data_IF_191037970845
#
_entry.id   IF_191037970845
#
_cell.length_a   1.000
_cell.length_b   1.000
_cell.length_c   1.000
_cell.angle_alpha   90.00
_cell.angle_beta   90.00
_cell.angle_gamma   90.00
#
_symmetry.space_group_name_H-M   'P 1'
#
loop_
_entity.id
_entity.type
_entity.pdbx_description
1 polymer ?
#
# COMPACT_ATOMS: atom_id res chain seq x y z
N UNK A 1 -24.64 61.10 -22.29
CA UNK A 1 -22.88 59.96 -22.68
C UNK A 1 -22.29 59.66 -21.90
N UNK A 2 -21.27 58.65 -21.64
CA UNK A 2 -20.41 58.29 -20.47
C UNK A 2 -20.87 57.85 -19.38
N UNK A 3 -21.72 56.62 -19.41
CA UNK A 3 -20.82 55.57 -19.28
C UNK A 3 -20.95 54.80 -18.21
N UNK A 4 -21.83 54.34 -17.71
CA UNK A 4 -22.09 52.96 -16.29
C UNK A 4 -20.81 51.96 -16.23
N UNK A 5 -20.04 52.39 -15.47
CA UNK A 5 -18.46 51.33 -15.34
C UNK A 5 -19.09 50.57 -14.19
N UNK A 6 -20.16 49.16 -14.91
CA UNK A 6 -19.71 48.08 -14.15
C UNK A 6 -18.39 47.58 -14.13
N UNK A 7 -17.93 47.60 -12.37
CA UNK A 7 -17.07 47.29 -11.87
C UNK A 7 -17.48 45.13 -11.90
N UNK A 8 -16.88 44.74 -12.50
CA UNK A 8 -17.59 43.25 -12.67
C UNK A 8 -15.98 42.98 -11.96
N UNK A 9 -16.13 42.60 -10.69
CA UNK A 9 -15.12 42.01 -10.04
C UNK A 9 -15.48 40.63 -10.07
N UNK A 10 -14.30 39.94 -11.15
CA UNK A 10 -14.47 39.04 -10.91
C UNK A 10 -13.88 38.15 -9.72
N UNK A 11 -14.84 37.82 -8.75
CA UNK A 11 -13.70 36.78 -7.60
C UNK A 11 -13.39 35.23 -8.49
N UNK A 12 -12.23 35.06 -9.46
CA UNK A 12 -11.88 33.82 -9.53
C UNK A 12 -11.54 33.34 -7.59
N UNK A 13 -12.53 32.74 -7.32
CA UNK A 13 -12.28 31.97 -6.13
C UNK A 13 -11.49 30.66 -6.49
N UNK A 14 -10.62 30.52 -6.72
CA UNK A 14 -9.53 29.40 -6.85
C UNK A 14 -10.46 28.70 -5.61
N UNK A 15 -11.30 27.91 -5.24
CA UNK A 15 -11.79 26.73 -4.60
C UNK A 15 -10.29 25.57 -4.93
N UNK A 16 -9.44 25.63 -4.34
CA UNK A 16 -8.69 24.64 -4.03
C UNK A 16 -9.19 23.25 -2.91
N UNK A 17 -10.05 22.98 -4.02
CA UNK A 17 -10.67 22.05 -3.00
C UNK A 17 -9.31 20.86 -2.88
N UNK A 18 -9.04 21.09 -1.62
CA UNK A 18 -8.02 20.02 -1.13
C UNK A 18 -8.93 18.53 -0.32
N UNK A 19 -9.52 17.97 -1.58
CA UNK A 19 -9.96 16.95 -1.20
C UNK A 19 -8.73 16.16 -0.39
N UNK A 20 -9.44 16.10 0.96
CA UNK A 20 -9.23 15.39 2.07
C UNK A 20 -9.16 13.82 1.62
N UNK A 21 -9.68 12.93 2.37
CA UNK A 21 -9.50 11.84 2.57
C UNK A 21 -10.88 11.36 1.73
N UNK A 22 -10.80 10.70 0.53
CA UNK A 22 -12.08 10.81 -0.60
C UNK A 22 -12.63 9.18 0.14
N UNK A 23 -12.51 8.50 0.75
CA UNK A 23 -12.94 6.69 1.27
C UNK A 23 -13.95 7.39 1.98
N UNK A 24 -14.97 7.10 2.50
CA UNK A 24 -16.16 7.11 3.45
C UNK A 24 -16.57 5.88 3.92
N UNK A 25 -17.07 5.80 5.41
CA UNK A 25 -17.69 4.96 5.79
C UNK A 25 -17.02 3.95 6.81
N UNK A 26 -17.75 2.96 7.58
CA UNK A 26 -16.33 2.35 8.65
C UNK A 26 -16.84 0.59 8.33
N UNK A 27 -15.82 0.29 7.83
CA UNK A 27 -14.30 0.52 7.37
C UNK A 27 -14.58 1.37 6.04
N UNK A 28 -13.55 2.49 5.53
CA UNK A 28 -13.58 3.33 4.43
C UNK A 28 -13.77 2.28 2.75
N UNK A 29 -14.11 2.56 2.30
CA UNK A 29 -14.29 2.57 0.77
C UNK A 29 -15.07 3.78 0.00
N UNK A 30 -14.59 3.68 -1.51
CA UNK A 30 -14.80 4.79 -2.19
C UNK A 30 -15.57 3.39 -3.56
N UNK A 31 -16.26 4.05 -4.14
CA UNK A 31 -17.40 3.64 -4.95
C UNK A 31 -17.52 1.95 -4.84
N UNK A 32 -17.73 1.56 -3.75
CA UNK A 32 -17.70 0.00 -3.11
C UNK A 32 -16.35 -0.71 -2.92
N UNK A 33 -15.30 -0.29 -3.36
CA UNK A 33 -14.17 -0.95 -3.07
C UNK A 33 -13.86 -0.36 -1.90
N UNK A 34 -13.30 -1.67 -0.77
CA UNK A 34 -12.14 -1.42 0.38
C UNK A 34 -11.19 -0.14 -0.33
N UNK A 35 -11.39 0.59 0.74
CA UNK A 35 -9.66 1.82 1.01
C UNK A 35 -8.68 1.03 2.04
N UNK A 36 -7.66 1.53 1.80
CA UNK A 36 -6.45 1.02 2.49
C UNK A 36 -5.78 2.73 2.61
N UNK A 37 -5.29 3.04 3.48
CA UNK A 37 -4.11 3.50 3.87
C UNK A 37 -2.51 3.32 3.31
N UNK A 38 -1.66 4.27 3.07
CA UNK A 38 -0.33 3.84 2.98
C UNK A 38 0.68 4.82 3.71
N UNK A 39 1.58 4.18 4.02
CA UNK A 39 2.64 5.00 4.52
C UNK A 39 3.98 4.48 3.39
N UNK A 40 5.08 4.82 3.64
CA UNK A 40 6.46 4.49 3.57
C UNK A 40 7.41 3.99 4.27
N UNK A 41 8.28 2.98 4.23
CA UNK A 41 9.18 2.79 5.36
C UNK A 41 10.35 2.01 4.94
N UNK A 42 11.48 2.13 5.28
CA UNK A 42 12.94 1.86 5.09
C UNK A 42 13.57 1.08 6.19
N UNK A 43 13.91 -0.29 6.26
CA UNK A 43 14.26 -1.22 7.34
C UNK A 43 16.13 -2.18 6.95
N UNK A 44 15.74 -2.29 5.67
CA UNK A 44 16.72 -2.90 5.03
C UNK A 44 16.91 -4.35 5.04
N UNK A 45 15.90 -4.56 6.15
CA UNK A 45 16.02 -6.15 6.36
C UNK A 45 15.21 -6.96 5.76
N UNK A 46 15.16 -8.31 5.83
CA UNK A 46 14.39 -9.61 4.87
C UNK A 46 13.26 -9.20 4.78
N UNK A 47 12.78 -8.66 5.65
CA UNK A 47 10.85 -8.79 6.49
C UNK A 47 11.01 -9.98 6.75
N UNK A 48 9.34 -10.14 7.11
CA UNK A 48 8.81 -11.39 8.29
C UNK A 48 8.30 -12.20 6.88
N UNK A 49 8.53 -12.36 5.32
CA UNK A 49 8.15 -13.47 4.38
C UNK A 49 9.78 -14.09 4.35
N UNK A 50 10.79 -13.86 4.80
CA UNK A 50 12.16 -13.98 5.02
C UNK A 50 12.77 -13.88 3.46
N UNK A 51 12.37 -12.69 2.85
CA UNK A 51 13.03 -12.68 1.39
C UNK A 51 14.95 -12.07 1.66
N UNK A 52 15.63 -12.75 2.07
CA UNK A 52 16.86 -11.97 2.20
C UNK A 52 17.74 -13.17 2.89
N UNK A 53 19.24 -12.54 3.02
CA UNK A 53 19.85 -13.30 3.60
C UNK A 53 20.57 -13.78 5.04
N UNK A 54 20.90 -13.86 5.43
CA UNK A 54 21.27 -14.04 7.14
C UNK A 54 19.93 -14.91 8.51
N UNK A 55 20.72 -14.88 9.02
CA UNK A 55 20.00 -15.52 10.51
C UNK A 55 18.87 -13.74 11.23
N UNK A 56 17.78 -13.78 12.05
CA UNK A 56 17.58 -12.85 12.69
C UNK A 56 16.96 -11.89 11.89
N UNK A 57 16.71 -10.83 11.52
CA UNK A 57 16.60 -9.46 11.06
C UNK A 57 17.53 -9.75 9.36
N UNK A 58 18.28 -10.20 9.68
CA UNK A 58 19.28 -10.46 8.05
C UNK A 58 19.02 -8.87 6.94
N UNK A 59 19.66 -9.11 5.84
CA UNK A 59 19.40 -7.98 5.22
C UNK A 59 18.10 -8.91 3.63
N UNK A 60 17.57 -7.73 3.38
CA UNK A 60 16.50 -8.13 2.31
C UNK A 60 17.58 -8.54 0.78
N UNK A 61 17.02 -9.31 -0.23
CA UNK A 61 16.91 -8.95 -1.77
C UNK A 61 17.57 -7.70 -2.28
N UNK A 62 18.52 -7.74 -2.73
CA UNK A 62 18.34 -6.10 -3.85
C UNK A 62 16.91 -6.11 -4.14
N UNK A 63 16.19 -6.80 -5.01
CA UNK A 63 14.67 -6.78 -5.69
C UNK A 63 13.65 -6.54 -4.50
N UNK A 64 13.68 -6.92 -3.07
CA UNK A 64 12.91 -6.99 -1.87
C UNK A 64 12.91 -5.55 -1.25
N UNK A 65 14.32 -5.06 -1.48
CA UNK A 65 14.34 -3.51 -0.94
C UNK A 65 13.93 -2.52 -2.21
N UNK A 66 14.43 -2.62 -3.80
CA UNK A 66 13.77 -1.81 -4.41
C UNK A 66 12.89 -2.09 -5.43
N UNK A 67 12.00 -3.40 -5.12
CA UNK A 67 10.94 -3.30 -5.67
C UNK A 67 9.57 -2.87 -5.10
N UNK A 68 8.39 -2.90 -5.60
CA UNK A 68 7.12 -2.75 -4.68
C UNK A 68 6.37 -3.52 -4.18
N UNK A 69 7.12 -3.67 -2.94
CA UNK A 69 6.97 -4.86 -1.64
C UNK A 69 6.34 -3.87 -0.67
N UNK A 70 5.77 -4.66 0.17
CA UNK A 70 5.14 -4.17 1.59
C UNK A 70 4.84 -5.16 2.56
N UNK A 71 4.64 -3.99 3.77
CA UNK A 71 4.48 -4.83 5.27
C UNK A 71 3.34 -4.27 5.33
N UNK A 72 2.22 -4.97 5.40
CA UNK A 72 0.46 -4.89 5.62
C UNK A 72 0.36 -5.01 7.15
N UNK A 73 -0.95 -4.51 7.78
CA UNK A 73 -1.11 -4.79 8.98
C UNK A 73 -0.99 -5.85 9.07
N UNK A 74 -1.13 -6.34 10.66
CA UNK A 74 -0.17 -7.33 11.25
C UNK A 74 -2.43 -8.18 11.11
N UNK A 75 -3.25 -8.04 11.11
CA UNK A 75 -4.77 -8.61 10.75
C UNK A 75 -4.50 -8.78 9.44
N UNK A 76 -4.54 -8.28 8.42
CA UNK A 76 -4.29 -8.74 6.74
C UNK A 76 -3.19 -9.43 6.67
N UNK A 77 -2.06 -9.22 6.99
CA UNK A 77 -0.88 -10.28 6.88
C UNK A 77 -1.39 -11.49 7.09
N UNK A 78 -2.08 -11.76 8.28
CA UNK A 78 -2.82 -12.94 8.85
C UNK A 78 -4.03 -13.39 8.34
N UNK A 79 -4.69 -12.57 7.33
CA UNK A 79 -6.19 -13.09 6.25
C UNK A 79 -6.67 -12.65 7.51
N UNK A 80 -6.97 -11.52 8.63
CA UNK A 80 -7.68 -11.23 9.32
C UNK A 80 -8.36 -12.41 10.61
N UNK A 81 -7.25 -13.07 10.60
CA UNK A 81 -7.22 -14.03 11.51
C UNK A 81 -5.85 -13.87 12.41
N UNK A 82 -6.15 -14.36 14.03
CA UNK A 82 -4.68 -14.03 15.12
C UNK A 82 -3.78 -15.18 13.73
N UNK A 83 -2.46 -14.70 14.14
CA UNK A 83 -1.50 -14.97 13.80
C UNK A 83 0.13 -14.95 13.75
N UNK A 84 1.10 -15.49 13.12
CA UNK A 84 2.26 -15.18 13.29
C UNK A 84 2.88 -14.22 12.63
N UNK A 85 3.71 -13.52 13.41
CA UNK A 85 4.83 -11.74 12.79
C UNK A 85 5.68 -12.89 12.15
N UNK A 86 5.69 -14.18 11.70
CA UNK A 86 6.83 -14.54 10.84
C UNK A 86 5.80 -15.69 9.66
N UNK A 87 6.37 -15.76 8.28
CA UNK A 87 5.46 -16.61 7.14
C UNK A 87 3.76 -16.51 7.29
N UNK A 88 3.35 -15.14 7.53
CA UNK A 88 2.06 -14.96 7.50
C UNK A 88 1.21 -15.46 6.37
N UNK A 89 0.04 -15.42 6.22
CA UNK A 89 -0.94 -16.50 4.95
C UNK A 89 -0.78 -15.57 4.03
N UNK A 90 -0.52 -13.92 4.07
CA UNK A 90 -0.56 -13.33 2.69
C UNK A 90 1.27 -13.19 2.22
N UNK A 91 2.23 -13.50 3.18
CA UNK A 91 3.50 -13.83 2.30
C UNK A 91 3.31 -14.11 0.96
N UNK A 92 3.63 -13.28 -0.08
CA UNK A 92 4.07 -13.60 -1.63
C UNK A 92 2.87 -13.38 -2.36
N UNK A 93 1.85 -13.05 -1.49
CA UNK A 93 0.49 -13.05 -2.54
C UNK A 93 0.86 -11.18 -2.82
N UNK A 94 -0.01 -11.05 -4.05
CA UNK A 94 0.34 -9.11 -5.10
C UNK A 94 -1.14 -8.47 -4.66
N UNK A 95 -1.35 -6.79 -4.35
CA UNK A 95 -2.65 -6.44 -4.34
C UNK A 95 -2.09 -4.88 -5.30
N UNK A 96 -3.15 -4.71 -6.03
CA UNK A 96 -3.18 -3.73 -6.62
C UNK A 96 -3.79 -2.71 -6.30
N UNK A 97 -2.74 -1.73 -5.81
CA UNK A 97 -3.14 0.03 -5.24
C UNK A 97 -3.82 0.84 -6.52
N UNK A 98 -4.74 1.28 -5.94
CA UNK A 98 -5.33 2.51 -7.46
C UNK A 98 -5.66 4.19 -6.46
N UNK A 99 -4.84 5.22 -6.43
CA UNK A 99 -5.08 6.03 -5.52
C UNK A 99 -6.67 6.41 -5.98
N UNK A 100 -6.79 7.00 -5.21
CA UNK A 100 -8.53 7.76 -5.00
C UNK A 100 -8.04 9.27 -5.43
N UNK A 101 -6.85 9.69 -4.86
CA UNK A 101 -6.59 10.94 -5.38
C UNK A 101 -6.92 11.73 -3.63
N UNK A 102 -6.59 11.29 -2.95
CA UNK A 102 -7.45 11.36 -1.40
C UNK A 102 -6.08 11.59 -0.65
N UNK A 103 -5.84 11.69 0.43
CA UNK A 103 -4.62 11.45 1.45
C UNK A 103 -5.09 11.53 3.07
N UNK A 104 -4.53 11.45 4.14
CA UNK A 104 -4.90 11.57 5.09
C UNK A 104 -4.14 13.44 5.86
N UNK A 105 -5.02 13.98 5.83
CA UNK A 105 -4.80 15.61 5.99
C UNK A 105 -3.39 15.81 6.84
N UNK A 106 -2.42 16.45 6.72
CA UNK A 106 -0.93 16.33 7.34
C UNK A 106 -0.02 15.20 7.57
N UNK A 107 -0.40 14.00 7.17
CA UNK A 107 0.27 12.73 6.69
C UNK A 107 0.63 12.24 5.22
N UNK A 108 -0.01 12.79 4.14
CA UNK A 108 0.33 12.71 2.94
C UNK A 108 0.19 14.07 2.07
N UNK A 109 0.03 13.92 0.68
CA UNK A 109 -0.46 14.70 0.03
C UNK A 109 -1.19 13.78 -1.40
N UNK A 110 -1.68 14.58 -2.23
CA UNK A 110 -2.48 14.33 -3.07
C UNK A 110 -1.71 13.62 -4.51
N UNK A 111 -1.75 11.83 -4.94
CA UNK A 111 -0.86 11.19 -5.94
C UNK A 111 -1.05 12.55 -6.88
N UNK A 112 0.26 12.62 -8.05
CA UNK A 112 0.00 12.93 -9.28
C UNK A 112 -0.42 12.27 -10.69
N UNK A 113 -1.06 11.24 -10.43
CA UNK A 113 -2.12 10.83 -11.00
C UNK A 113 -2.65 9.46 -10.70
N UNK A 114 -3.79 8.54 -10.67
CA UNK A 114 -4.45 7.41 -10.58
C UNK A 114 -3.72 6.20 -11.18
N UNK A 115 -2.77 6.61 -11.77
CA UNK A 115 -1.85 4.96 -12.31
C UNK A 115 -2.04 4.14 -11.06
N UNK A 116 -2.42 2.74 -11.01
CA UNK A 116 -2.26 1.76 -10.39
C UNK A 116 -0.38 1.49 -9.77
N UNK A 117 -0.30 0.50 -8.96
CA UNK A 117 1.01 -0.21 -8.93
C UNK A 117 0.65 -1.57 -7.53
N UNK A 118 1.42 -2.09 -8.23
CA UNK A 118 0.94 -3.75 -7.70
C UNK A 118 1.91 -4.01 -6.94
N UNK A 119 1.96 -4.09 -5.34
CA UNK A 119 2.97 -4.80 -4.22
C UNK A 119 2.73 -6.24 -3.96
N UNK A 120 3.63 -6.70 -4.01
CA UNK A 120 4.20 -8.21 -3.23
C UNK A 120 4.33 -7.91 -1.35
N UNK A 121 3.56 -8.56 -0.74
CA UNK A 121 3.47 -8.89 0.68
C UNK A 121 4.88 -10.09 1.00
N UNK A 122 5.62 -8.84 1.70
CA UNK A 122 7.28 -9.55 1.84
C UNK A 122 7.52 -9.34 3.43
N UNK A 123 6.44 -8.43 4.18
CA UNK A 123 6.93 -8.00 5.24
C UNK A 123 5.97 -8.14 6.49
N UNK A 124 5.76 -7.53 7.57
CA UNK A 124 4.30 -7.42 8.29
C UNK A 124 4.61 -5.91 8.97
N UNK A 125 3.84 -5.29 8.96
CA UNK A 125 3.57 -3.79 9.83
C UNK A 125 3.12 -4.17 11.28
N UNK A 126 3.86 -4.65 12.25
CA UNK A 126 3.43 -4.93 13.67
C UNK A 126 2.38 -4.13 13.90
N UNK A 127 1.33 -4.25 14.63
CA UNK A 127 0.35 -3.12 15.50
C UNK A 127 1.18 -2.70 16.94
N UNK A 128 2.07 -3.69 17.36
CA UNK A 128 3.37 -2.73 18.58
C UNK A 128 4.05 -1.59 17.67
N UNK A 129 3.89 -0.40 18.50
CA UNK A 129 5.11 0.76 17.99
C UNK A 129 4.33 1.34 16.46
N UNK A 130 3.13 0.63 15.84
CA UNK A 130 2.87 1.32 14.34
C UNK A 130 0.81 1.20 14.42
N UNK A 131 0.32 1.47 15.69
CA UNK A 131 -1.16 1.39 16.28
C UNK A 131 -1.92 2.62 15.70
N UNK A 132 -0.91 3.66 15.27
CA UNK A 132 -1.65 5.17 14.17
C UNK A 132 -1.70 4.33 13.12
N UNK A 133 -1.26 3.77 12.12
CA UNK A 133 -1.66 2.90 10.81
C UNK A 133 -1.60 1.54 10.82
N UNK A 134 -1.20 1.06 11.37
CA UNK A 134 -1.32 -0.80 11.76
C UNK A 134 -2.35 -1.40 12.80
N UNK A 135 -2.80 -0.47 13.58
CA UNK A 135 -3.50 -0.68 15.00
C UNK A 135 -4.46 -2.02 14.67
N UNK A 136 -5.18 -2.04 13.03
CA UNK A 136 -6.47 -3.13 12.96
C UNK A 136 -6.32 -4.29 13.98
N UNK A 137 -7.25 -5.03 14.83
CA UNK A 137 -7.45 -6.14 14.87
C UNK A 137 -8.24 -7.06 13.86
N UNK A 138 -7.81 -8.70 14.13
CA UNK A 138 -8.20 -9.22 13.71
C UNK A 138 -9.72 -9.57 13.92
N UNK A 139 -10.20 -10.06 12.83
CA UNK A 139 -12.09 -9.96 13.15
C UNK A 139 -13.03 -8.72 12.62
N UNK A 140 -12.27 -7.22 12.29
CA UNK A 140 -12.83 -6.49 11.59
C UNK A 140 -12.68 -4.63 12.28
N UNK A 141 -11.54 -4.80 12.67
CA UNK A 141 -10.86 -2.89 13.45
C UNK A 141 -10.51 -2.34 12.40
N UNK A 142 -10.82 -1.27 12.15
CA UNK A 142 -9.79 -0.11 12.25
C UNK A 142 -8.79 0.61 12.51
N UNK A 143 -7.37 0.98 11.43
CA UNK A 143 -6.44 1.74 12.01
C UNK A 143 -7.84 3.44 12.76
N UNK A 144 -6.54 4.35 13.65
CA UNK A 144 -6.82 5.54 13.96
C UNK A 144 -7.85 6.53 12.70
N UNK A 145 -7.63 5.82 11.70
CA UNK A 145 -7.76 6.95 10.35
C UNK A 145 -9.34 5.97 9.21
N UNK A 146 -9.77 5.18 10.00
CA UNK A 146 -11.21 4.26 9.75
C UNK A 146 -10.93 3.07 8.51
N UNK A 147 -9.29 3.02 8.25
CA UNK A 147 -9.13 1.66 6.99
C UNK A 147 -8.97 0.88 7.93
N UNK A 148 -9.47 -0.32 7.26
CA UNK A 148 -9.33 -1.89 8.03
C UNK A 148 -7.89 -2.16 7.53
N UNK A 149 -7.32 -1.74 6.40
CA UNK A 149 -6.43 -2.37 5.76
C UNK A 149 -5.21 -1.24 5.48
N UNK A 150 -4.04 -1.63 5.81
CA UNK A 150 -2.96 -0.48 6.08
C UNK A 150 -2.12 -1.29 5.08
N UNK A 151 -1.34 -0.44 4.01
CA UNK A 151 0.02 -1.11 3.08
C UNK A 151 0.98 -0.20 3.47
N UNK A 152 2.27 -0.43 4.16
CA UNK A 152 3.46 0.21 4.61
C UNK A 152 4.54 -0.52 3.56
N UNK A 153 5.02 0.38 2.50
CA UNK A 153 5.60 0.42 1.26
C UNK A 153 6.96 0.23 1.48
N UNK A 154 8.09 -0.30 0.92
CA UNK A 154 9.46 -0.18 1.11
C UNK A 154 10.05 0.76 -0.03
N UNK A 155 10.91 1.37 0.38
CA UNK A 155 10.68 2.62 -0.37
C UNK A 155 12.59 2.82 -0.25
N UNK A 156 13.02 2.17 0.17
CA UNK A 156 14.65 2.12 0.15
C UNK A 156 15.41 2.49 -1.20
N UNK A 157 14.59 2.41 -1.82
CA UNK A 157 15.20 2.88 -3.66
C UNK A 157 14.93 3.57 -3.95
N UNK A 158 13.90 4.47 -3.63
CA UNK A 158 13.28 5.98 -3.69
C UNK A 158 11.86 5.35 -4.76
N UNK A 159 11.31 3.88 -4.75
CA UNK A 159 10.21 3.85 -5.75
C UNK A 159 9.09 4.54 -6.09
N UNK A 160 9.00 5.00 -4.80
CA UNK A 160 7.28 5.15 -4.70
C UNK A 160 7.47 6.61 -4.78
N UNK A 161 9.33 7.76 -3.98
CA UNK A 161 9.00 9.11 -4.20
C UNK A 161 9.24 9.45 -5.98
N UNK A 162 9.70 8.45 -6.41
CA UNK A 162 10.29 8.57 -8.31
C UNK A 162 8.46 8.94 -8.96
N UNK A 163 7.57 8.04 -8.17
CA UNK A 163 6.10 8.26 -8.60
C UNK A 163 4.96 8.97 -8.15
N UNK A 164 6.03 9.68 -7.25
CA UNK A 164 5.23 10.96 -6.41
C UNK A 164 4.61 10.56 -5.42
N UNK A 165 4.21 9.26 -4.84
CA UNK A 165 3.44 8.94 -4.11
C UNK A 165 4.19 9.70 -2.59
N UNK A 166 3.18 10.17 -1.84
CA UNK A 166 3.53 10.71 -0.68
C UNK A 166 2.02 10.19 0.56
N UNK A 167 1.94 8.92 1.12
CA UNK A 167 0.74 8.48 1.55
C UNK A 167 -0.42 8.41 1.00
N UNK A 168 -0.35 8.09 -0.22
CA UNK A 168 -2.08 8.47 -0.46
C UNK A 168 -3.15 7.57 -0.32
N UNK A 169 -4.29 8.01 -0.14
CA UNK A 169 -5.25 6.86 -0.18
C UNK A 169 -5.57 6.26 -1.19
N UNK A 170 -5.58 4.84 -1.19
CA UNK A 170 -5.85 4.04 -2.14
C UNK A 170 -7.17 2.79 -2.19
N UNK A 171 -7.91 2.68 -3.10
CA UNK A 171 -8.45 1.34 -2.80
C UNK A 171 -7.74 0.19 -3.63
N UNK A 172 -8.07 -0.91 -3.01
CA UNK A 172 -6.99 -1.68 -3.42
C UNK A 172 -7.85 -3.39 -3.40
N UNK A 173 -7.03 -4.77 -4.52
CA UNK A 173 -7.51 -5.92 -4.70
C UNK A 173 -6.92 -6.25 -5.14
N UNK A 174 -6.74 -7.92 -4.98
CA UNK A 174 -5.95 -9.14 -4.85
C UNK A 174 -5.24 -9.11 -6.23
N UNK A 175 -4.03 -9.38 -6.90
CA UNK A 175 -3.37 -9.46 -8.16
C UNK A 175 -2.61 -10.37 -8.24
N UNK A 176 -2.71 -10.69 -9.59
CA UNK A 176 -1.39 -12.14 -10.04
C UNK A 176 -0.47 -11.52 -10.28
N UNK A 177 0.84 -11.68 -9.15
CA UNK A 177 2.11 -11.76 -9.57
C UNK A 177 3.41 -11.82 -11.16
N UNK A 178 2.28 -12.80 -11.71
CA UNK A 178 3.41 -12.84 -13.04
C UNK A 178 2.82 -11.86 -13.71
N UNK A 179 1.72 -11.29 -13.71
CA UNK A 179 1.25 -10.43 -14.92
C UNK A 179 1.62 -9.42 -14.38
N UNK A 180 1.63 -9.13 -12.95
CA UNK A 180 2.04 -7.88 -12.50
C UNK A 180 3.31 -7.45 -13.42
N UNK A 181 4.53 -8.53 -12.65
CA UNK A 181 5.69 -8.94 -12.59
C UNK A 181 6.16 -7.99 -14.75
N UNK A 182 5.39 -8.65 -15.42
CA UNK A 182 5.71 -9.06 -16.75
C UNK A 182 5.16 -7.24 -17.16
N UNK A 183 4.77 -6.93 -16.42
CA UNK A 183 4.05 -4.85 -17.31
C UNK A 183 4.87 -4.18 -16.20
N UNK A 184 5.41 -4.67 -15.40
CA UNK A 184 6.00 -3.59 -14.71
C UNK A 184 7.34 -5.04 -13.89
N UNK A 185 8.53 -5.01 -14.21
CA UNK A 185 9.54 -5.64 -13.50
C UNK A 185 10.02 -4.89 -12.14
N UNK A 186 9.37 -3.92 -11.58
CA UNK A 186 9.57 -3.21 -9.99
C UNK A 186 8.90 -3.94 -9.21
N UNK A 187 7.40 -4.79 -9.81
CA UNK A 187 6.99 -5.70 -8.68
C UNK A 187 7.30 -6.77 -8.88
N UNK A 188 7.98 -7.52 -7.69
CA UNK A 188 8.47 -8.61 -7.73
C UNK A 188 7.51 -9.80 -8.30
N UNK A 189 8.06 -10.61 -9.07
CA UNK A 189 7.06 -11.85 -9.67
C UNK A 189 7.48 -13.50 -8.77
N UNK A 190 6.72 -14.44 -9.25
CA UNK A 190 6.78 -15.19 -8.47
C UNK A 190 8.24 -16.29 -8.03
N UNK A 191 9.24 -15.97 -9.45
CA UNK A 191 10.59 -16.39 -8.74
C UNK A 191 11.50 -15.76 -8.08
N UNK A 192 11.13 -14.10 -8.10
CA UNK A 192 11.48 -14.02 -6.64
C UNK A 192 11.67 -14.66 -5.27
N UNK A 193 9.95 -14.91 -5.41
CA UNK A 193 9.29 -14.84 -4.16
C UNK A 193 9.72 -16.39 -3.68
N UNK A 194 10.46 -17.04 -4.73
CA UNK A 194 10.89 -18.80 -4.68
C UNK A 194 12.04 -18.60 -3.75
N UNK A 195 12.36 -17.44 -4.24
CA UNK A 195 13.97 -17.34 -3.26
C UNK A 195 13.81 -17.10 -1.53
N UNK A 196 12.15 -16.72 -1.11
CA UNK A 196 11.92 -16.74 0.23
C UNK A 196 11.98 -18.01 0.84
N UNK A 197 12.56 -17.65 2.55
CA UNK A 197 12.12 -18.69 3.20
C UNK A 197 11.09 -18.94 3.78
N UNK A 198 9.80 -17.92 3.70
CA UNK A 198 8.53 -18.85 3.26
C UNK A 198 7.64 -19.01 2.67
N UNK A 199 8.62 -18.71 0.84
CA UNK A 199 7.83 -19.83 -0.19
C UNK A 199 7.24 -20.98 -0.29
N UNK A 200 7.78 -22.05 0.39
CA UNK A 200 7.36 -23.43 1.17
C UNK A 200 5.61 -23.69 1.61
N UNK A 201 5.25 -22.63 2.32
CA UNK A 201 4.11 -21.98 2.82
C UNK A 201 2.96 -21.77 2.04
N UNK A 202 3.38 -21.03 1.19
CA UNK A 202 2.77 -20.33 0.16
C UNK A 202 2.01 -21.71 -0.95
N UNK A 203 0.80 -21.36 -0.85
CA UNK A 203 -0.27 -21.96 -2.04
C UNK A 203 -0.86 -20.46 -2.92
N UNK A 204 1.06 -20.35 -3.39
CA UNK A 204 0.74 -19.35 -4.63
C UNK A 204 0.16 -20.28 -5.57
N UNK A 205 -1.44 -20.61 -5.83
CA UNK A 205 -1.83 -21.08 -6.93
C UNK A 205 -1.42 -20.27 -8.23
N UNK A 206 -0.70 -20.44 -8.95
CA UNK A 206 -0.70 -20.07 -10.62
C UNK A 206 -1.63 -20.31 -11.19
N UNK A 207 -2.42 -19.22 -10.82
CA UNK A 207 -3.43 -18.28 -11.51
C UNK A 207 -2.96 -18.66 -13.33
N UNK A 208 -2.52 -19.89 -13.91
CA UNK A 208 -2.79 -20.28 -15.09
C UNK A 208 -3.36 -19.66 -16.37
N UNK A 209 -3.47 -18.39 -16.54
CA UNK A 209 -4.14 -18.56 -17.97
C UNK A 209 -5.14 -19.63 -18.74
N UNK A 210 -6.02 -19.55 -18.86
CA UNK A 210 -6.92 -20.56 -19.93
C UNK A 210 -5.86 -20.40 -21.01
#
# INVERSE_FOLDING_TARGET
MIKLFCLFLVLLVVAAVTADQKCSGSPRKFRNKPCASTTRYTDKTKGACGCGTGTGSGTGFSWNLNGFTTAPNEAFYNDESPGPLWCGRKCGRCFRLTPTGGFVPGQGGPPPNDKPVVVMVTNVCPRQGNMQWCGQTPGGGTNQYGYATHFDIEDLGGQLRRIGWNNPEVTWEEADCAQAHRQNGETPGPDQYKQCQCHKYSNITIISPP
#
